data_IF_018359517434
#
_entry.id   IF_018359517434
#
_cell.length_a   1.000
_cell.length_b   1.000
_cell.length_c   1.000
_cell.angle_alpha   90.00
_cell.angle_beta   90.00
_cell.angle_gamma   90.00
#
_symmetry.space_group_name_H-M   'P 1'
#
loop_
_entity.id
_entity.type
_entity.pdbx_description
1 polymer ?
#
# COMPACT_ATOMS: atom_id res chain seq x y z
N UNK A 1 15.54 -57.55 40.73
CA UNK A 1 15.82 -56.29 40.57
C UNK A 1 15.70 -55.81 39.28
N UNK A 2 14.81 -55.15 38.36
CA UNK A 2 14.88 -55.32 37.02
C UNK A 2 15.27 -53.73 36.72
N UNK A 3 16.71 -53.53 36.01
CA UNK A 3 17.39 -52.42 35.54
C UNK A 3 16.96 -52.70 33.91
N UNK A 4 16.20 -51.45 33.28
CA UNK A 4 15.75 -51.15 32.34
C UNK A 4 16.77 -49.64 31.89
N UNK A 5 17.85 -50.44 31.15
CA UNK A 5 18.58 -49.50 30.37
C UNK A 5 18.15 -49.13 29.32
N UNK A 6 18.10 -47.47 29.23
CA UNK A 6 17.37 -46.95 28.49
C UNK A 6 18.68 -46.21 26.87
N UNK A 7 18.62 -46.92 25.99
CA UNK A 7 19.39 -46.38 25.19
C UNK A 7 18.69 -45.16 24.14
N UNK A 8 19.69 -44.33 24.44
CA UNK A 8 19.47 -42.61 23.74
C UNK A 8 19.62 -43.30 22.30
N UNK A 9 18.77 -42.60 21.71
CA UNK A 9 18.73 -42.09 20.08
C UNK A 9 18.45 -40.61 19.69
N UNK A 10 19.94 -39.84 19.83
CA UNK A 10 19.79 -38.99 18.60
C UNK A 10 18.68 -37.88 17.81
N UNK A 11 19.29 -37.25 18.39
CA UNK A 11 19.09 -35.53 16.90
C UNK A 11 17.98 -36.13 16.41
N UNK A 12 17.24 -35.76 15.47
CA UNK A 12 16.62 -34.90 14.53
C UNK A 12 16.20 -33.09 14.94
N UNK A 13 17.10 -32.19 14.94
CA UNK A 13 16.80 -30.65 14.75
C UNK A 13 15.87 -30.32 14.09
N UNK A 14 14.72 -29.85 14.59
CA UNK A 14 13.68 -29.47 13.08
C UNK A 14 13.80 -27.97 13.22
N UNK A 15 14.25 -27.68 11.93
CA UNK A 15 14.41 -26.19 11.70
C UNK A 15 13.26 -25.12 12.27
N UNK A 16 14.13 -24.44 13.01
CA UNK A 16 13.48 -22.70 13.24
C UNK A 16 13.70 -22.40 11.98
N UNK A 17 12.64 -22.47 10.87
CA UNK A 17 12.38 -21.89 9.64
C UNK A 17 10.89 -21.39 9.46
N UNK A 18 10.36 -20.41 10.35
CA UNK A 18 9.23 -20.12 9.76
C UNK A 18 9.29 -18.66 9.07
N UNK A 19 10.06 -19.09 7.80
CA UNK A 19 10.40 -17.38 7.06
C UNK A 19 9.43 -16.50 6.80
N UNK A 20 9.91 -15.25 7.65
CA UNK A 20 9.22 -14.37 7.20
C UNK A 20 9.33 -14.33 5.69
N UNK A 21 8.31 -14.70 4.74
CA UNK A 21 8.35 -14.50 3.41
C UNK A 21 8.03 -13.10 3.04
N UNK A 22 9.45 -12.59 3.11
CA UNK A 22 9.80 -11.72 2.53
C UNK A 22 8.79 -11.36 1.20
N UNK A 23 8.27 -11.11 1.01
CA UNK A 23 7.60 -10.93 -0.31
C UNK A 23 8.68 -9.89 -0.96
N UNK A 24 9.73 -10.21 -1.66
CA UNK A 24 10.60 -9.28 -2.30
C UNK A 24 9.47 -8.82 -3.77
N UNK A 25 8.37 -7.71 -4.00
CA UNK A 25 8.12 -7.73 -4.62
C UNK A 25 8.88 -6.73 -5.61
N UNK A 26 9.48 -7.85 -6.98
CA UNK A 26 10.11 -7.58 -8.09
C UNK A 26 10.00 -5.95 -8.32
N UNK A 27 10.01 -5.25 -8.61
CA UNK A 27 10.22 -4.22 -9.32
C UNK A 27 10.33 -4.67 -10.94
N UNK A 28 8.98 -4.51 -11.85
CA UNK A 28 9.36 -4.88 -13.06
C UNK A 28 7.82 -5.43 -14.00
N UNK A 29 7.54 -4.88 -14.62
CA UNK A 29 6.38 -4.92 -15.91
C UNK A 29 5.16 -5.47 -15.91
N UNK A 30 4.26 -5.64 -15.61
CA UNK A 30 2.55 -5.47 -16.87
C UNK A 30 2.17 -4.37 -16.47
N UNK A 31 1.91 -4.02 -17.48
CA UNK A 31 0.89 -2.54 -18.09
C UNK A 31 -0.49 -3.22 -18.40
N UNK A 32 -1.12 -3.01 -17.22
CA UNK A 32 -3.06 -2.74 -17.79
C UNK A 32 -3.36 -1.50 -17.95
N UNK A 33 -3.34 -1.04 -19.45
CA UNK A 33 -3.76 0.47 -19.47
C UNK A 33 -4.84 0.10 -19.16
N UNK A 34 -5.99 0.70 -18.43
CA UNK A 34 -7.11 1.70 -18.43
C UNK A 34 -7.54 2.48 -19.08
N UNK A 35 -8.26 2.88 -19.77
CA UNK A 35 -8.48 4.31 -20.30
C UNK A 35 -9.58 4.46 -20.13
N UNK A 36 -9.65 5.89 -18.83
CA UNK A 36 -11.04 6.27 -18.27
C UNK A 36 -11.41 7.68 -18.87
N UNK A 37 -11.93 8.14 -19.34
CA UNK A 37 -12.71 9.24 -19.59
C UNK A 37 -11.52 10.66 -20.16
N UNK A 38 -10.49 10.42 -19.68
CA UNK A 38 -9.30 11.17 -20.16
C UNK A 38 -7.83 10.43 -20.64
N UNK A 39 -7.97 9.32 -21.11
CA UNK A 39 -6.74 9.06 -22.15
C UNK A 39 -5.66 8.94 -21.46
N UNK A 40 -5.55 8.95 -19.70
CA UNK A 40 -4.61 8.72 -19.09
C UNK A 40 -4.37 7.03 -18.43
N UNK A 41 -2.85 6.90 -18.66
CA UNK A 41 -2.37 5.35 -18.23
C UNK A 41 -2.64 5.36 -16.99
N UNK A 42 -2.94 4.13 -16.21
CA UNK A 42 -2.59 4.27 -15.06
C UNK A 42 -1.58 3.12 -14.66
N UNK A 43 -0.52 2.86 -14.09
CA UNK A 43 0.44 2.11 -14.01
C UNK A 43 -0.22 1.04 -13.09
N UNK A 44 0.13 -0.58 -13.09
CA UNK A 44 0.00 -1.27 -12.21
C UNK A 44 0.01 -1.32 -10.64
N UNK A 45 1.11 -1.02 -10.54
CA UNK A 45 1.71 -0.56 -8.95
C UNK A 45 0.29 -0.01 -8.62
N UNK A 46 0.00 1.51 -9.01
CA UNK A 46 -0.85 2.26 -8.34
C UNK A 46 -2.18 1.65 -8.56
N UNK A 47 -2.55 0.81 -9.46
CA UNK A 47 -3.92 0.47 -10.05
C UNK A 47 -4.12 -1.49 -8.32
N UNK A 48 -2.86 -1.70 -7.79
CA UNK A 48 -2.86 -2.56 -7.27
C UNK A 48 -3.08 -2.41 -6.01
N UNK A 49 -2.18 -0.78 -5.30
CA UNK A 49 -2.57 -0.14 -3.95
C UNK A 49 -3.99 0.40 -4.05
N UNK A 50 -4.30 0.73 -5.08
CA UNK A 50 -5.96 1.01 -4.88
C UNK A 50 -7.02 -0.07 -4.40
N UNK A 51 -6.33 -1.39 -4.82
CA UNK A 51 -7.27 -2.53 -4.99
C UNK A 51 -7.06 -3.07 -3.29
N UNK A 52 -5.50 -3.29 -2.98
CA UNK A 52 -5.38 -3.24 -2.01
C UNK A 52 -6.23 -2.57 -0.50
N UNK A 53 -6.20 -1.40 -0.90
CA UNK A 53 -6.98 -0.33 0.05
C UNK A 53 -8.25 -0.49 -0.08
N UNK A 54 -9.11 -0.71 -1.31
CA UNK A 54 -10.29 -0.86 -1.21
C UNK A 54 -10.75 -1.90 -0.24
N UNK A 55 -9.96 -3.32 -0.14
CA UNK A 55 -10.22 -4.39 0.61
C UNK A 55 -9.84 -4.28 1.96
N UNK A 56 -8.82 -3.32 1.84
CA UNK A 56 -8.67 -3.13 3.70
C UNK A 56 -9.70 -2.38 4.21
N UNK A 57 -10.19 -1.26 3.32
CA UNK A 57 -11.53 -0.11 3.97
C UNK A 57 -12.79 -0.42 3.11
N UNK A 58 -12.97 -1.63 3.09
CA UNK A 58 -14.27 -1.98 2.51
C UNK A 58 -15.66 -1.92 3.40
N UNK A 59 -15.12 -1.68 4.60
CA UNK A 59 -16.45 -1.22 5.48
C UNK A 59 -15.93 -0.53 6.41
N UNK A 60 -15.13 0.88 6.08
CA UNK A 60 -15.02 2.20 6.08
C UNK A 60 -15.53 3.19 5.02
N UNK A 61 -15.38 4.04 4.89
CA UNK A 61 -15.08 5.29 3.49
C UNK A 61 -14.45 4.47 2.48
N UNK A 62 -13.82 3.66 2.46
CA UNK A 62 -13.16 2.93 0.99
C UNK A 62 -11.64 3.63 0.60
N UNK A 63 -11.69 3.23 -0.56
CA UNK A 63 -10.30 3.79 -1.26
C UNK A 63 -10.58 4.57 -2.63
N UNK A 64 -10.02 5.27 -2.91
CA UNK A 64 -9.98 6.53 -3.86
C UNK A 64 -8.75 6.66 -4.72
N UNK A 65 -8.61 6.55 -6.16
CA UNK A 65 -7.38 6.71 -6.96
C UNK A 65 -7.90 8.17 -7.46
N UNK A 66 -6.77 9.09 -7.58
CA UNK A 66 -6.81 10.08 -7.98
C UNK A 66 -5.34 10.96 -9.00
N UNK A 67 -6.11 11.30 -9.92
CA UNK A 67 -5.04 12.62 -10.55
C UNK A 67 -4.99 13.60 -9.98
N UNK A 68 -3.77 14.12 -9.47
CA UNK A 68 -3.66 15.83 -8.86
C UNK A 68 -2.27 16.15 -9.33
N UNK A 69 -2.93 17.62 -9.80
CA UNK A 69 -1.62 18.37 -9.47
C UNK A 69 -1.40 18.85 -8.70
N UNK A 70 0.27 18.50 -8.34
CA UNK A 70 0.70 19.08 -6.99
C UNK A 70 2.40 19.56 -7.60
N UNK A 71 2.82 21.01 -7.36
CA UNK A 71 3.20 22.08 -7.65
C UNK A 71 3.64 21.96 -9.26
N UNK A 72 4.42 21.56 -9.49
CA UNK A 72 4.62 21.75 -11.40
C UNK A 72 4.29 20.24 -11.44
N UNK A 73 3.78 19.29 -11.36
CA UNK A 73 3.83 17.61 -11.85
C UNK A 73 2.44 17.18 -11.57
N UNK A 74 1.90 16.28 -12.62
CA UNK A 74 0.83 15.20 -12.31
C UNK A 74 1.11 14.21 -11.75
N UNK A 75 0.82 14.01 -10.44
CA UNK A 75 1.03 12.32 -9.38
C UNK A 75 -0.63 11.81 -9.43
N UNK A 76 -0.28 10.48 -9.68
CA UNK A 76 -1.11 9.48 -8.82
C UNK A 76 -1.30 9.70 -7.23
N UNK A 77 -2.46 9.99 -6.59
CA UNK A 77 -2.90 9.51 -5.73
C UNK A 77 -3.74 8.62 -5.01
N UNK A 78 -3.49 7.53 -4.53
CA UNK A 78 -4.18 6.87 -3.77
C UNK A 78 -4.19 6.39 -2.01
N UNK A 79 -5.80 6.64 -1.65
CA UNK A 79 -6.18 7.10 -0.28
C UNK A 79 -7.07 6.06 0.10
N UNK A 80 -7.09 5.36 1.10
CA UNK A 80 -7.87 4.28 1.92
C UNK A 80 -8.03 5.14 3.19
N UNK A 81 -9.54 5.38 3.56
CA UNK A 81 -9.85 6.04 4.72
C UNK A 81 -10.82 5.21 5.52
N UNK A 82 -10.40 5.58 6.37
CA UNK A 82 -11.07 5.13 7.84
C UNK A 82 -12.33 5.95 8.59
N UNK A 83 -12.58 6.97 8.01
CA UNK A 83 -13.17 8.06 8.49
C UNK A 83 -12.11 8.99 9.08
N UNK A 84 -12.02 8.48 10.37
CA UNK A 84 -10.85 9.72 11.58
C UNK A 84 -9.67 9.39 10.88
N UNK A 85 -9.02 8.09 10.31
CA UNK A 85 -7.52 7.64 10.23
C UNK A 85 -7.54 7.49 9.01
N UNK A 86 -6.37 7.64 8.32
CA UNK A 86 -5.90 6.82 6.82
C UNK A 86 -4.62 6.56 6.26
N UNK A 87 -4.71 6.38 5.41
CA UNK A 87 -3.19 6.46 4.81
C UNK A 87 -3.66 6.89 3.20
N UNK A 88 -2.61 7.49 2.84
CA UNK A 88 -2.38 8.41 0.95
C UNK A 88 -1.11 7.95 0.76
N UNK A 89 -0.80 7.04 -0.87
CA UNK A 89 0.39 6.94 -1.30
C UNK A 89 0.27 7.94 -2.54
N UNK A 90 1.60 8.22 -2.76
CA UNK A 90 1.61 9.12 -3.58
C UNK A 90 2.92 8.64 -4.84
N UNK A 91 2.64 8.41 -6.01
CA UNK A 91 3.34 8.31 -6.91
C UNK A 91 3.43 9.09 -8.56
N UNK A 92 4.68 8.72 -9.26
CA UNK A 92 4.99 9.29 -10.13
C UNK A 92 4.05 9.15 -11.41
N UNK A 93 4.05 10.01 -12.87
CA UNK A 93 3.09 8.97 -13.95
C UNK A 93 3.52 7.49 -14.37
N UNK A 94 4.80 7.50 -13.68
CA UNK A 94 5.44 5.89 -14.37
C UNK A 94 5.13 4.72 -13.17
N UNK A 95 4.82 5.48 -12.25
CA UNK A 95 3.94 4.65 -11.26
C UNK A 95 5.00 3.80 -9.66
N UNK A 96 6.10 4.65 -9.86
CA UNK A 96 6.61 4.87 -8.86
C UNK A 96 6.52 5.88 -7.73
N UNK A 97 6.60 4.85 -6.16
CA UNK A 97 6.40 5.22 -5.17
C UNK A 97 7.02 6.55 -4.69
N UNK A 98 6.50 7.73 -4.48
CA UNK A 98 7.31 8.93 -4.12
C UNK A 98 7.29 9.43 -2.60
N UNK A 99 6.02 8.78 -1.96
CA UNK A 99 5.91 8.85 -0.67
C UNK A 99 4.86 8.19 -0.42
N UNK A 100 4.47 8.14 1.38
CA UNK A 100 3.09 7.79 1.88
C UNK A 100 2.86 8.53 3.29
N UNK A 101 1.40 9.25 3.18
CA UNK A 101 1.40 9.64 4.12
C UNK A 101 -0.08 9.06 5.73
N UNK A 102 0.25 8.76 6.58
CA UNK A 102 -0.28 8.10 7.49
C UNK A 102 -0.94 9.24 8.48
N UNK A 103 -2.15 9.24 8.19
CA UNK A 103 -3.03 10.66 9.01
C UNK A 103 -4.10 9.70 9.82
N UNK A 104 -4.09 10.94 11.16
CA UNK A 104 -5.45 10.53 11.94
C UNK A 104 -6.10 12.12 12.51
N UNK A 105 -7.35 12.02 12.40
CA UNK A 105 -7.95 13.21 12.71
C UNK A 105 -7.75 13.88 14.15
N UNK A 106 -6.70 13.58 14.69
CA UNK A 106 -6.30 13.37 15.98
C UNK A 106 -5.12 14.80 15.72
N UNK A 107 -4.82 15.73 15.90
CA UNK A 107 -3.96 16.78 15.68
C UNK A 107 -3.21 16.33 16.71
N UNK A 108 -1.82 15.86 16.85
CA UNK A 108 -0.72 15.70 17.73
C UNK A 108 0.32 16.78 16.97
N UNK A 109 1.00 17.65 18.05
CA UNK A 109 1.74 18.36 17.58
C UNK A 109 3.18 18.23 16.99
N UNK A 110 3.48 16.68 16.54
CA UNK A 110 4.56 16.34 16.32
C UNK A 110 4.13 15.57 14.78
N UNK A 111 2.59 15.68 14.52
CA UNK A 111 2.65 14.74 13.29
C UNK A 111 2.89 15.42 12.08
N UNK A 112 3.68 14.52 11.12
CA UNK A 112 4.62 14.62 9.83
C UNK A 112 3.92 14.91 8.67
N UNK A 113 4.60 16.09 8.02
CA UNK A 113 3.62 16.71 7.03
C UNK A 113 4.03 15.80 5.90
N UNK A 114 2.93 15.67 5.21
CA UNK A 114 2.56 14.82 3.78
C UNK A 114 3.75 14.90 3.29
N UNK A 115 4.56 14.51 2.10
CA UNK A 115 5.50 14.67 1.37
C UNK A 115 4.94 15.32 -0.01
N UNK A 116 4.15 15.53 0.02
CA UNK A 116 3.11 16.79 -1.18
C UNK A 116 2.15 17.24 -0.59
N UNK A 117 1.93 18.86 -0.78
CA UNK A 117 0.67 19.46 -0.84
C UNK A 117 -0.32 19.27 -1.98
N UNK A 118 -1.28 18.78 -1.17
CA UNK A 118 -2.41 18.43 -2.62
C UNK A 118 -3.73 19.18 -2.73
N UNK A 119 -4.44 20.22 -3.56
CA UNK A 119 -5.16 20.95 -3.57
C UNK A 119 -6.28 19.94 -4.17
N UNK A 120 -6.55 19.02 -3.16
CA UNK A 120 -7.89 18.03 -3.38
C UNK A 120 -9.28 18.65 -4.48
N UNK A 121 -9.50 19.92 -4.75
CA UNK A 121 -10.08 20.08 -5.51
C UNK A 121 -9.97 20.26 -7.18
N UNK A 122 -8.81 20.00 -7.30
CA UNK A 122 -7.95 20.05 -8.61
C UNK A 122 -7.98 18.86 -8.82
N UNK A 123 -8.31 17.86 -8.07
CA UNK A 123 -8.25 16.21 -8.65
C UNK A 123 -8.70 15.84 -9.39
N UNK A 124 -8.59 14.84 -10.51
CA UNK A 124 -9.75 14.12 -11.28
C UNK A 124 -9.55 12.58 -10.47
N UNK A 125 -10.67 12.45 -10.18
CA UNK A 125 -11.42 11.16 -9.91
C UNK A 125 -11.00 10.05 -10.25
N UNK A 126 -10.80 8.80 -10.69
CA UNK A 126 -10.49 8.04 -11.72
C UNK A 126 -10.90 6.67 -10.93
N UNK A 127 -11.14 6.34 -9.79
CA UNK A 127 -11.81 5.11 -9.22
C UNK A 127 -12.07 5.48 -7.53
N UNK A 128 -12.89 4.92 -7.46
CA UNK A 128 -13.74 4.99 -6.05
C UNK A 128 -14.68 4.03 -5.68
N UNK A 129 -14.36 3.36 -4.13
CA UNK A 129 -14.94 2.13 -3.98
C UNK A 129 -16.13 2.04 -3.15
#
# INVERSE_FOLDING_TARGET
MKSKILIAMVLVSLFLLVGCTQTSFKAGENKTIIKEGNNRTIPLGVLNRYYELSEQYKYSLGATLQSCPAQDKNLFVVIGSGGFSGITYYYDLEGNILGSYEWDDMVEPDEPAPPFEIDYTKCIILKES
#
